data_IF_911156669559
#
_entry.id   IF_911156669559
#
_cell.length_a   1.000
_cell.length_b   1.000
_cell.length_c   1.000
_cell.angle_alpha   90.00
_cell.angle_beta   90.00
_cell.angle_gamma   90.00
#
_symmetry.space_group_name_H-M   'P 1'
#
loop_
_entity.id
_entity.type
_entity.pdbx_description
1 polymer ?
#
# COMPACT_ATOMS: atom_id res chain seq x y z
N UNK A 1 24.83 -6.37 -83.60
CA UNK A 1 25.15 -5.95 -84.55
C UNK A 1 24.49 -6.42 -86.06
N UNK A 2 24.23 -5.55 -87.13
CA UNK A 2 23.82 -6.39 -87.81
C UNK A 2 24.54 -6.33 -89.08
N UNK A 3 24.61 -8.05 -90.10
CA UNK A 3 25.76 -8.34 -90.87
C UNK A 3 25.71 -7.20 -92.38
N UNK A 4 24.40 -6.91 -92.34
CA UNK A 4 23.67 -6.02 -93.49
C UNK A 4 24.91 -4.46 -93.72
N UNK A 5 24.73 -4.13 -92.74
CA UNK A 5 24.77 -2.76 -92.40
C UNK A 5 26.85 -3.17 -92.45
N UNK A 6 27.51 -3.72 -92.16
CA UNK A 6 28.62 -3.71 -92.38
C UNK A 6 29.00 -4.01 -93.41
N UNK A 7 28.38 -5.33 -94.27
CA UNK A 7 28.28 -5.37 -95.87
C UNK A 7 28.69 -3.81 -96.29
N UNK A 8 27.27 -3.51 -96.50
CA UNK A 8 26.85 -1.63 -96.81
C UNK A 8 28.08 -0.91 -96.59
N UNK A 9 29.11 -1.03 -95.57
CA UNK A 9 30.00 -0.31 -95.20
C UNK A 9 31.14 -0.49 -96.38
N UNK A 10 30.97 -1.92 -97.16
CA UNK A 10 32.17 -2.15 -97.98
C UNK A 10 33.61 -3.08 -97.39
N UNK A 11 32.99 -3.80 -96.68
CA UNK A 11 33.40 -4.72 -95.45
C UNK A 11 33.93 -5.96 -96.02
N UNK A 12 34.92 -6.74 -96.37
CA UNK A 12 35.10 -8.10 -96.85
C UNK A 12 34.57 -8.84 -95.93
N UNK A 13 33.74 -10.05 -96.59
CA UNK A 13 32.82 -11.53 -95.28
C UNK A 13 34.02 -11.78 -93.99
N UNK A 14 35.38 -11.50 -94.52
CA UNK A 14 36.10 -12.29 -93.42
C UNK A 14 36.07 -11.01 -92.35
N UNK A 15 35.83 -9.70 -92.94
CA UNK A 15 36.25 -8.73 -91.91
C UNK A 15 34.51 -8.52 -90.89
N UNK A 16 33.75 -9.23 -91.97
CA UNK A 16 32.49 -9.17 -91.51
C UNK A 16 32.16 -10.32 -89.89
N UNK A 17 32.65 -11.18 -90.48
CA UNK A 17 32.55 -12.47 -89.68
C UNK A 17 33.75 -12.49 -88.58
N UNK A 18 34.81 -11.65 -88.21
CA UNK A 18 35.61 -11.14 -87.46
C UNK A 18 34.92 -10.38 -86.66
N UNK A 19 34.06 -9.17 -86.95
CA UNK A 19 33.45 -8.23 -86.12
C UNK A 19 32.20 -8.75 -85.58
N UNK A 20 31.80 -9.55 -85.90
CA UNK A 20 29.97 -10.23 -85.95
C UNK A 20 30.48 -11.27 -84.83
N UNK A 21 31.22 -11.76 -85.09
CA UNK A 21 32.22 -13.04 -83.65
C UNK A 21 32.58 -12.48 -82.31
N UNK A 22 33.21 -10.97 -82.52
CA UNK A 22 33.86 -9.96 -81.13
C UNK A 22 32.37 -9.66 -80.52
N UNK A 23 32.07 -8.73 -81.47
CA UNK A 23 30.33 -8.62 -81.26
C UNK A 23 29.41 -9.48 -80.34
N UNK A 24 29.38 -11.09 -80.70
CA UNK A 24 28.76 -11.97 -80.17
C UNK A 24 29.97 -12.26 -78.99
N UNK A 25 31.11 -12.14 -78.67
CA UNK A 25 31.73 -12.04 -77.54
C UNK A 25 31.29 -10.87 -76.24
N UNK A 26 31.50 -9.71 -76.69
CA UNK A 26 31.12 -8.70 -75.95
C UNK A 26 29.80 -8.69 -75.24
N UNK A 27 28.94 -9.51 -76.27
CA UNK A 27 27.23 -9.11 -75.74
C UNK A 27 27.01 -10.62 -74.80
N UNK A 28 28.02 -11.53 -75.09
CA UNK A 28 28.00 -12.51 -74.04
C UNK A 28 28.53 -12.42 -72.59
N UNK A 29 29.20 -11.74 -72.30
CA UNK A 29 30.33 -11.02 -71.43
C UNK A 29 29.19 -10.45 -70.66
N UNK A 30 29.19 -8.99 -71.61
CA UNK A 30 28.14 -7.92 -70.56
C UNK A 30 26.75 -8.87 -70.38
N UNK A 31 25.97 -9.43 -71.01
CA UNK A 31 24.68 -10.07 -70.47
C UNK A 31 25.70 -11.22 -69.04
N UNK A 32 26.21 -11.63 -69.03
CA UNK A 32 27.01 -12.30 -67.60
C UNK A 32 27.02 -10.99 -66.28
N UNK A 33 27.76 -9.85 -67.05
CA UNK A 33 28.15 -8.59 -65.94
C UNK A 33 26.71 -8.19 -65.31
N UNK A 34 25.42 -8.44 -66.68
CA UNK A 34 24.29 -7.71 -66.27
C UNK A 34 23.60 -9.00 -65.03
N UNK A 35 23.60 -9.75 -65.23
CA UNK A 35 23.36 -10.71 -64.77
C UNK A 35 23.77 -11.44 -63.09
N UNK A 36 25.06 -11.34 -63.18
CA UNK A 36 25.79 -10.47 -61.87
C UNK A 36 25.44 -9.64 -61.10
N UNK A 37 25.13 -9.02 -61.62
CA UNK A 37 25.38 -7.27 -61.46
C UNK A 37 23.50 -7.51 -60.30
N UNK A 38 22.67 -8.15 -61.67
CA UNK A 38 21.04 -8.08 -60.47
C UNK A 38 21.17 -8.80 -59.38
N UNK A 39 21.64 -10.39 -59.63
CA UNK A 39 21.87 -10.91 -58.56
C UNK A 39 22.59 -10.07 -57.54
N UNK A 40 23.40 -9.46 -57.37
CA UNK A 40 24.04 -8.51 -56.46
C UNK A 40 23.20 -7.47 -55.99
N UNK A 41 22.08 -6.92 -56.51
CA UNK A 41 21.32 -5.81 -56.11
C UNK A 41 20.45 -6.48 -55.33
N UNK A 42 19.69 -8.02 -55.99
CA UNK A 42 18.24 -8.21 -55.40
C UNK A 42 18.90 -9.11 -53.85
N UNK A 43 20.26 -9.50 -53.78
CA UNK A 43 20.65 -9.85 -52.24
C UNK A 43 20.99 -8.58 -51.65
N UNK A 44 21.32 -6.94 -51.63
CA UNK A 44 21.71 -5.99 -50.97
C UNK A 44 20.30 -5.58 -50.95
N UNK A 45 19.55 -5.64 -51.79
CA UNK A 45 17.94 -5.51 -51.60
C UNK A 45 17.43 -6.29 -50.59
N UNK A 46 17.63 -7.52 -50.10
CA UNK A 46 17.14 -8.13 -49.27
C UNK A 46 17.50 -8.15 -47.83
N UNK A 47 19.18 -8.06 -47.90
CA UNK A 47 19.58 -7.49 -46.77
C UNK A 47 19.54 -5.96 -45.84
N UNK A 48 19.17 -5.24 -47.07
CA UNK A 48 18.61 -3.75 -46.81
C UNK A 48 16.88 -3.98 -45.88
N UNK A 49 15.90 -4.92 -46.67
CA UNK A 49 15.09 -5.03 -45.87
C UNK A 49 15.06 -6.12 -44.44
N UNK A 50 15.57 -6.80 -44.33
CA UNK A 50 16.21 -7.39 -43.23
C UNK A 50 17.03 -6.50 -42.00
N UNK A 51 17.50 -5.36 -42.51
CA UNK A 51 18.40 -4.51 -41.42
C UNK A 51 17.17 -3.19 -40.86
N UNK A 52 16.17 -3.16 -41.77
CA UNK A 52 15.50 -2.37 -41.64
C UNK A 52 14.26 -2.88 -40.64
N UNK A 53 13.78 -4.07 -40.97
CA UNK A 53 12.89 -5.33 -40.16
C UNK A 53 13.70 -5.16 -38.37
N UNK A 54 14.84 -5.43 -38.46
CA UNK A 54 15.44 -5.53 -37.03
C UNK A 54 15.50 -4.36 -36.82
N UNK A 55 15.89 -3.20 -37.33
CA UNK A 55 15.67 -1.67 -37.18
C UNK A 55 14.52 -1.71 -36.52
N UNK A 56 13.16 -1.83 -36.69
CA UNK A 56 12.07 -1.71 -36.53
C UNK A 56 11.53 -2.36 -35.19
N UNK A 57 12.17 -4.10 -35.10
CA UNK A 57 12.17 -4.54 -33.73
C UNK A 57 12.71 -3.97 -32.61
N UNK A 58 13.45 -3.14 -32.50
CA UNK A 58 14.56 -2.74 -31.58
C UNK A 58 13.84 -1.26 -31.26
N UNK A 59 12.81 -1.05 -31.92
CA UNK A 59 11.63 0.45 -31.12
C UNK A 59 10.84 -0.36 -29.61
N UNK A 60 11.01 -1.60 -29.27
CA UNK A 60 10.26 -2.03 -27.80
C UNK A 60 11.95 -1.69 -27.00
N UNK A 61 13.26 -1.49 -27.26
CA UNK A 61 13.90 -0.61 -26.46
C UNK A 61 13.63 0.56 -25.97
N UNK A 62 13.02 1.59 -26.83
CA UNK A 62 12.55 3.01 -25.66
C UNK A 62 11.32 2.73 -24.97
N UNK A 63 10.27 1.75 -25.77
CA UNK A 63 9.24 1.44 -24.59
C UNK A 63 9.83 0.80 -23.45
N UNK A 64 10.45 -0.19 -23.59
CA UNK A 64 11.19 -0.85 -22.46
C UNK A 64 11.69 -0.51 -21.37
N UNK A 65 12.72 0.97 -22.14
CA UNK A 65 13.27 2.26 -21.27
C UNK A 65 12.09 3.09 -20.35
N UNK A 66 10.97 3.20 -21.48
CA UNK A 66 10.29 4.23 -20.56
C UNK A 66 9.61 3.28 -19.74
N UNK A 67 8.96 2.52 -19.12
CA UNK A 67 8.58 1.18 -18.39
C UNK A 67 9.57 1.23 -17.25
N UNK A 68 10.79 0.94 -17.56
CA UNK A 68 11.92 1.28 -16.75
C UNK A 68 11.78 1.98 -15.48
N UNK A 69 11.54 3.47 -16.20
CA UNK A 69 11.78 4.92 -15.61
C UNK A 69 10.95 4.82 -14.84
N UNK A 70 9.62 4.52 -15.82
CA UNK A 70 8.08 4.19 -14.65
C UNK A 70 7.92 3.44 -13.91
N UNK A 71 8.82 2.11 -13.66
CA UNK A 71 8.84 1.15 -12.74
C UNK A 71 9.66 1.71 -11.67
N UNK A 72 10.67 2.70 -11.49
CA UNK A 72 11.73 3.42 -10.83
C UNK A 72 10.75 4.50 -10.21
N UNK A 73 10.60 5.21 -10.91
CA UNK A 73 9.38 6.31 -10.18
C UNK A 73 8.47 5.92 -9.33
N UNK A 74 7.76 4.66 -9.81
CA UNK A 74 6.34 4.14 -8.61
C UNK A 74 7.22 3.21 -7.82
N UNK A 75 8.21 3.05 -7.98
CA UNK A 75 9.41 1.80 -6.68
C UNK A 75 9.25 2.82 -5.63
N UNK A 76 9.79 4.16 -5.90
CA UNK A 76 10.31 5.15 -4.94
C UNK A 76 9.13 5.93 -4.73
N UNK A 77 8.26 6.11 -5.34
CA UNK A 77 6.86 6.43 -4.81
C UNK A 77 6.10 5.43 -3.72
N UNK A 78 6.33 4.34 -3.86
CA UNK A 78 5.80 3.15 -2.89
C UNK A 78 6.77 3.06 -2.08
N UNK A 79 8.19 3.41 -1.96
CA UNK A 79 8.87 3.03 -0.57
C UNK A 79 8.92 4.56 0.25
N UNK A 80 8.51 5.66 0.05
CA UNK A 80 7.85 6.79 0.99
C UNK A 80 6.60 6.62 1.39
N UNK A 81 5.77 6.44 0.61
CA UNK A 81 4.28 6.03 1.10
C UNK A 81 4.46 5.22 2.18
N UNK A 82 5.45 3.76 1.81
CA UNK A 82 5.16 3.02 2.78
C UNK A 82 5.95 2.97 4.20
N UNK A 83 6.96 3.87 3.81
CA UNK A 83 8.00 4.38 4.82
C UNK A 83 6.90 5.34 5.61
N UNK A 84 6.19 6.62 5.08
CA UNK A 84 5.02 7.03 5.88
C UNK A 84 3.70 6.57 6.91
N UNK A 85 3.43 5.30 6.01
CA UNK A 85 2.36 4.99 6.34
C UNK A 85 2.87 3.88 7.90
N UNK A 86 4.18 3.61 7.83
CA UNK A 86 4.82 2.89 9.11
C UNK A 86 4.87 3.87 10.32
N UNK A 87 5.60 5.12 9.65
CA UNK A 87 5.42 6.26 10.80
C UNK A 87 4.34 6.47 11.50
N UNK A 88 3.07 6.65 10.71
CA UNK A 88 1.68 7.23 10.73
C UNK A 88 0.91 6.05 11.51
N UNK A 89 1.22 4.51 11.90
CA UNK A 89 0.87 3.95 11.94
C UNK A 89 1.35 3.80 13.65
N UNK A 90 3.06 3.71 13.87
CA UNK A 90 3.84 3.24 14.89
C UNK A 90 3.21 4.78 16.17
N UNK A 91 3.14 6.04 15.29
CA UNK A 91 2.56 6.89 15.88
C UNK A 91 1.05 7.47 16.54
N UNK A 92 0.71 6.56 15.36
CA UNK A 92 -1.14 6.33 15.85
C UNK A 92 -0.97 5.57 17.26
N UNK A 93 -0.51 4.16 17.50
CA UNK A 93 -0.39 3.24 17.95
C UNK A 93 -0.10 4.00 19.43
N UNK A 94 1.36 4.42 19.41
CA UNK A 94 1.52 5.24 20.34
C UNK A 94 0.93 6.47 21.26
N UNK A 95 0.37 7.19 20.40
CA UNK A 95 -1.13 8.17 20.75
C UNK A 95 -1.88 7.82 21.22
N UNK A 96 -2.72 6.29 21.05
CA UNK A 96 -4.01 6.00 21.17
C UNK A 96 -3.48 5.21 22.47
N UNK A 97 -2.01 4.52 22.96
CA UNK A 97 -1.91 4.16 24.30
C UNK A 97 -1.38 5.70 24.77
N UNK A 98 -1.22 6.59 24.71
CA UNK A 98 -0.98 7.83 25.45
C UNK A 98 -2.43 8.26 25.93
N UNK A 99 -3.31 8.06 25.33
CA UNK A 99 -5.11 8.35 25.72
C UNK A 99 -4.94 7.55 26.30
N UNK A 100 -5.11 6.38 26.20
CA UNK A 100 -5.30 5.19 27.22
C UNK A 100 -5.10 5.21 28.30
N UNK A 101 -4.00 5.49 28.26
CA UNK A 101 -3.05 5.24 30.31
C UNK A 101 -3.60 6.91 30.45
N UNK A 102 -3.96 7.99 29.97
CA UNK A 102 -4.64 8.81 30.46
C UNK A 102 -6.04 8.82 31.16
N UNK A 103 -6.73 7.98 31.03
CA UNK A 103 -7.58 7.29 31.11
C UNK A 103 -8.71 8.19 30.11
N UNK A 104 -8.47 8.23 28.56
CA UNK A 104 -9.29 8.49 27.69
C UNK A 104 -10.84 7.62 26.95
N UNK A 105 -11.70 7.79 27.39
CA UNK A 105 -12.74 7.00 27.37
C UNK A 105 -13.24 6.53 25.91
N UNK A 106 -12.45 7.73 24.92
CA UNK A 106 -12.61 7.48 23.60
C UNK A 106 -11.54 7.96 22.70
N UNK A 107 -10.23 6.59 22.43
CA UNK A 107 -9.39 7.40 21.91
C UNK A 107 -9.28 7.52 20.63
N UNK A 108 -10.69 7.69 19.88
CA UNK A 108 -10.45 8.60 18.28
C UNK A 108 -10.73 10.11 18.58
N UNK A 109 -12.04 10.05 19.66
CA UNK A 109 -12.59 11.07 19.79
C UNK A 109 -11.29 12.33 20.17
N UNK A 110 -10.62 11.70 21.22
CA UNK A 110 -9.71 12.33 22.04
C UNK A 110 -8.41 12.71 20.66
N UNK A 111 -7.90 11.83 20.20
CA UNK A 111 -7.49 12.21 19.02
C UNK A 111 -7.71 13.18 17.62
N UNK A 112 -9.45 13.30 17.43
CA UNK A 112 -9.89 14.22 16.80
C UNK A 112 -9.40 15.85 17.23
N UNK A 113 -9.13 15.98 18.53
CA UNK A 113 -9.24 17.00 19.12
C UNK A 113 -7.43 17.69 19.20
N UNK A 114 -6.71 16.49 19.03
CA UNK A 114 -4.88 17.11 18.89
C UNK A 114 -4.69 17.38 17.85
N UNK A 115 -3.82 18.23 17.57
CA UNK A 115 -2.99 18.49 16.38
C UNK A 115 -1.79 17.53 15.87
N UNK A 116 -2.33 16.37 15.61
CA UNK A 116 -1.36 15.22 15.30
C UNK A 116 -0.43 15.27 14.16
N UNK A 117 -0.22 16.38 12.96
CA UNK A 117 0.67 16.73 12.19
C UNK A 117 1.62 17.27 13.29
N UNK A 118 1.32 18.42 14.31
CA UNK A 118 2.56 19.22 15.00
C UNK A 118 3.01 18.33 15.87
N UNK A 119 2.60 16.99 16.61
CA UNK A 119 3.08 16.06 17.06
C UNK A 119 4.17 15.14 16.09
N UNK A 120 3.43 14.28 15.35
CA UNK A 120 4.25 14.05 14.62
C UNK A 120 5.39 14.90 14.51
N UNK A 121 5.85 15.85 13.62
CA UNK A 121 7.08 16.63 13.62
C UNK A 121 7.67 17.46 15.07
N UNK A 122 6.77 16.90 15.91
CA UNK A 122 8.35 17.42 17.44
C UNK A 122 8.89 16.24 17.76
N UNK A 123 10.02 16.81 17.97
CA UNK A 123 11.32 16.59 18.32
C UNK A 123 11.75 15.63 20.03
N UNK A 124 10.46 16.27 20.49
CA UNK A 124 10.45 15.52 21.80
C UNK A 124 8.69 14.85 21.68
N UNK A 125 8.52 13.64 20.67
CA UNK A 125 7.16 13.46 21.08
C UNK A 125 6.25 12.69 22.10
N UNK A 126 6.99 12.32 22.85
CA UNK A 126 6.54 11.58 24.06
C UNK A 126 6.45 12.82 25.55
N UNK A 127 7.21 14.10 25.16
CA UNK A 127 6.18 15.42 26.35
C UNK A 127 5.52 16.05 25.68
N UNK A 128 5.68 16.39 23.91
CA UNK A 128 4.51 16.95 23.41
C UNK A 128 3.00 15.98 23.49
N UNK A 129 2.94 14.75 23.28
CA UNK A 129 2.02 14.23 23.17
C UNK A 129 1.20 14.29 24.67
N UNK A 130 2.13 13.72 26.33
CA UNK A 130 1.70 14.12 27.23
C UNK A 130 0.67 15.47 27.34
N UNK A 131 2.08 16.46 27.25
CA UNK A 131 1.20 17.65 27.19
C UNK A 131 -0.36 18.27 25.97
N UNK A 132 -0.14 17.54 25.32
CA UNK A 132 -1.27 17.97 24.42
C UNK A 132 -2.49 16.98 25.10
N UNK A 133 -2.62 15.82 25.62
CA UNK A 133 -3.46 15.28 26.49
C UNK A 133 -3.96 15.80 27.25
N UNK A 134 -3.19 16.17 28.41
CA UNK A 134 -3.51 17.30 29.66
C UNK A 134 -4.15 18.51 29.54
N UNK A 135 -3.52 18.96 28.26
CA UNK A 135 -4.34 19.98 27.83
C UNK A 135 -5.50 19.97 27.27
N UNK A 136 -5.78 18.69 26.13
CA UNK A 136 -7.32 17.97 26.04
C UNK A 136 -8.39 18.13 27.32
N UNK A 137 -7.23 17.46 28.15
CA UNK A 137 -8.33 16.89 29.57
C UNK A 137 -8.98 17.87 30.02
N UNK A 138 -8.00 19.01 30.26
CA UNK A 138 -8.24 20.20 31.46
C UNK A 138 -9.38 20.79 30.09
N UNK A 139 -9.66 21.04 29.23
CA UNK A 139 -10.78 21.90 28.37
C UNK A 139 -11.85 20.65 27.94
N UNK A 140 -11.59 19.24 28.03
CA UNK A 140 -12.26 18.27 27.42
C UNK A 140 -12.62 17.13 28.47
N UNK A 141 -12.16 17.67 29.52
CA UNK A 141 -12.69 16.52 30.71
C UNK A 141 -14.00 15.26 30.68
N UNK A 142 -14.45 15.72 30.34
CA UNK A 142 -16.10 14.56 30.34
C UNK A 142 -15.58 13.27 29.02
N UNK A 143 -14.20 13.98 28.46
CA UNK A 143 -13.46 12.63 27.62
C UNK A 143 -12.93 11.76 28.22
N UNK A 144 -12.61 12.45 29.02
CA UNK A 144 -11.57 11.53 30.56
C UNK A 144 -12.39 10.88 31.45
N UNK A 145 -11.73 9.43 31.44
CA UNK A 145 -12.53 8.96 33.29
C UNK A 145 -11.00 9.59 34.28
N UNK A 146 -12.05 10.63 34.49
CA UNK A 146 -11.66 11.04 35.86
C UNK A 146 -11.93 9.77 37.04
N UNK A 147 -10.84 9.98 37.66
CA UNK A 147 -11.17 8.80 39.09
C UNK A 147 -12.20 9.60 40.23
N UNK A 148 -13.26 9.85 39.42
CA UNK A 148 -14.34 10.71 40.03
C UNK A 148 -14.80 9.50 40.99
N UNK A 149 -14.73 10.28 42.73
CA UNK A 149 -14.89 9.43 43.50
C UNK A 149 -16.19 8.95 43.44
N UNK A 150 -16.61 7.58 43.44
CA UNK A 150 -18.08 7.07 43.22
C UNK A 150 -18.89 7.56 44.63
N UNK A 151 -19.19 8.96 44.12
CA UNK A 151 -19.81 9.77 45.45
C UNK A 151 -21.40 8.98 44.74
N UNK A 152 -21.67 7.84 45.74
CA UNK A 152 -22.89 7.50 46.15
C UNK A 152 -23.71 8.30 47.01
N UNK A 153 -23.78 9.22 46.62
CA UNK A 153 -25.13 10.32 47.74
C UNK A 153 -25.88 9.44 48.03
N UNK A 154 -25.87 8.46 49.02
CA UNK A 154 -27.25 7.67 49.50
C UNK A 154 -27.50 9.38 50.88
N UNK A 155 -28.32 9.77 50.12
CA UNK A 155 -29.53 10.59 51.32
C UNK A 155 -29.51 9.61 52.63
N UNK A 156 -29.67 10.10 53.04
CA UNK A 156 -30.34 9.04 54.31
C UNK A 156 -32.09 8.64 53.90
N UNK A 157 -32.19 7.76 53.67
CA UNK A 157 -33.39 7.09 53.46
C UNK A 157 -33.55 6.81 54.90
N UNK A 158 -34.33 7.26 55.37
CA UNK A 158 -35.24 7.71 56.91
C UNK A 158 -36.01 5.80 56.59
N UNK A 159 -35.25 4.62 57.49
CA UNK A 159 -36.31 3.53 57.78
C UNK A 159 -36.29 2.60 56.79
N UNK A 160 -35.49 1.65 56.58
CA UNK A 160 -35.94 0.19 56.89
C UNK A 160 -34.30 -0.40 56.56
N UNK A 161 -33.95 -0.95 57.70
CA UNK A 161 -32.79 -1.67 57.72
C UNK A 161 -33.70 -2.99 57.50
N UNK A 162 -32.83 -3.94 56.29
CA UNK A 162 -33.21 -5.18 56.03
C UNK A 162 -32.23 -5.76 56.80
N UNK A 163 -33.66 -5.91 57.69
CA UNK A 163 -33.18 -7.24 59.40
C UNK A 163 -34.50 -8.20 59.12
N UNK A 164 -34.16 -9.53 59.72
CA UNK A 164 -34.82 -10.45 59.90
C UNK A 164 -35.98 -9.50 61.07
N UNK A 165 -37.67 -10.12 60.61
CA UNK A 165 -38.49 -8.98 61.50
C UNK A 165 -38.75 -10.52 62.35
N UNK A 166 -39.42 -10.09 63.60
CA UNK A 166 -39.63 -11.08 65.41
C UNK A 166 -40.39 -12.10 64.58
N UNK A 167 -41.35 -11.70 63.68
CA UNK A 167 -42.39 -12.73 63.15
C UNK A 167 -41.92 -13.92 62.32
N UNK A 168 -40.47 -13.69 61.31
CA UNK A 168 -39.87 -14.13 60.61
C UNK A 168 -38.95 -15.06 61.62
N UNK A 169 -38.58 -14.52 62.64
CA UNK A 169 -37.36 -15.22 63.81
C UNK A 169 -38.58 -16.47 64.19
N UNK A 170 -39.39 -16.10 64.41
CA UNK A 170 -40.90 -17.41 65.21
C UNK A 170 -40.88 -18.16 64.38
N UNK A 171 -40.45 -18.22 63.17
CA UNK A 171 -41.15 -18.83 62.08
C UNK A 171 -39.70 -19.74 61.40
N UNK A 172 -38.46 -19.20 61.48
CA UNK A 172 -37.20 -19.98 61.45
C UNK A 172 -37.17 -21.00 62.45
N UNK A 173 -36.47 -21.99 61.55
CA UNK A 173 -36.40 -23.41 62.04
C UNK A 173 -35.38 -23.67 63.59
N UNK A 174 -34.70 -24.79 64.04
CA UNK A 174 -33.55 -24.50 65.46
C UNK A 174 -32.87 -23.87 64.69
N UNK A 175 -32.01 -24.94 63.94
CA UNK A 175 -30.54 -24.28 63.24
C UNK A 175 -30.38 -23.05 62.86
N UNK A 176 -31.11 -22.48 62.06
CA UNK A 176 -31.28 -21.29 61.39
C UNK A 176 -31.21 -19.88 62.78
N UNK A 177 -32.35 -20.63 63.51
CA UNK A 177 -31.57 -19.80 64.97
C UNK A 177 -30.06 -19.71 65.77
N UNK A 178 -30.15 -20.76 65.76
CA UNK A 178 -28.64 -21.38 66.08
C UNK A 178 -27.54 -20.71 65.80
N UNK A 179 -27.63 -20.31 64.26
CA UNK A 179 -26.38 -20.01 63.51
C UNK A 179 -26.27 -18.24 63.66
N UNK A 180 -28.10 -17.70 63.75
CA UNK A 180 -27.88 -16.23 64.01
C UNK A 180 -27.43 -16.15 65.70
N UNK A 181 -27.40 -16.90 66.18
CA UNK A 181 -27.43 -16.55 67.57
C UNK A 181 -25.41 -17.12 67.78
N UNK A 182 -25.16 -17.46 66.70
CA UNK A 182 -23.03 -17.86 66.49
C UNK A 182 -22.40 -16.22 65.87
N UNK A 183 -23.34 -15.63 65.01
CA UNK A 183 -22.89 -15.08 63.98
C UNK A 183 -23.63 -13.81 64.43
N UNK A 184 -24.66 -13.69 64.97
CA UNK A 184 -25.68 -12.14 65.27
C UNK A 184 -25.75 -12.22 66.75
N UNK A 185 -24.97 -12.14 67.94
CA UNK A 185 -25.73 -12.84 69.11
C UNK A 185 -26.69 -11.06 69.59
N UNK A 186 -26.27 -10.45 69.39
CA UNK A 186 -27.02 -9.22 69.75
C UNK A 186 -27.87 -9.32 69.07
N UNK A 187 -28.64 -9.42 67.65
CA UNK A 187 -29.86 -9.86 67.20
C UNK A 187 -30.47 -10.71 67.07
N UNK A 188 -29.49 -11.27 67.58
CA UNK A 188 -30.78 -13.17 68.36
C UNK A 188 -31.46 -12.67 69.62
N UNK A 189 -30.69 -11.58 70.46
CA UNK A 189 -31.32 -11.27 71.83
C UNK A 189 -32.29 -10.43 71.70
N UNK A 190 -32.44 -9.20 70.61
CA UNK A 190 -33.20 -8.31 70.37
C UNK A 190 -34.65 -9.21 69.85
N UNK A 191 -34.19 -10.06 68.82
CA UNK A 191 -35.17 -11.18 68.16
C UNK A 191 -36.06 -11.99 69.12
N UNK A 192 -35.50 -12.54 70.04
CA UNK A 192 -36.19 -13.68 70.99
C UNK A 192 -37.00 -12.96 71.57
N UNK A 193 -36.69 -11.52 72.49
CA UNK A 193 -37.76 -10.57 73.31
C UNK A 193 -37.94 -11.33 74.64
N UNK A 194 -37.75 -10.96 75.79
CA UNK A 194 -37.91 -11.46 77.24
C UNK A 194 -39.57 -11.17 76.89
N UNK A 195 -40.15 -12.79 76.98
CA UNK A 195 -41.73 -12.85 77.44
C UNK A 195 -41.60 -14.22 78.53
#
# INVERSE_FOLDING_TARGET
MKRKFLEEMGLTKEQVDSIMAENGSDIEAAKGEVETVKAELEQTKTQLQEANTTIDGFKDYDQVKAQVEEYKTEYERSKVEYETKITDMQFGAALESAITAAGGRNAKAVKALLDVDALKASKNQEADIKAAIEACQKDNGYLFGATEPINNPIGPTQGAALGITKEQFKTMGYKERLELKQNSPEKYAELKGDN
#
